data_IF_911927483150
#
_entry.id   IF_911927483150
#
_cell.length_a   1.000
_cell.length_b   1.000
_cell.length_c   1.000
_cell.angle_alpha   90.00
_cell.angle_beta   90.00
_cell.angle_gamma   90.00
#
_symmetry.space_group_name_H-M   'P 1'
#
loop_
_entity.id
_entity.type
_entity.pdbx_description
1 polymer ?
#
# COMPACT_ATOMS: atom_id res chain seq x y z
N UNK A 1 -28.42 -9.90 14.66
CA UNK A 1 -26.77 -10.36 14.51
C UNK A 1 -26.78 -9.99 13.49
N UNK A 2 -26.22 -9.23 12.63
CA UNK A 2 -25.85 -8.52 11.24
C UNK A 2 -24.72 -8.57 10.96
N UNK A 3 -24.87 -10.06 10.14
CA UNK A 3 -23.29 -9.91 9.31
C UNK A 3 -23.37 -8.91 8.23
N UNK A 4 -22.51 -8.20 7.57
CA UNK A 4 -22.79 -7.07 6.50
C UNK A 4 -21.83 -7.75 5.57
N UNK A 5 -21.95 -7.68 4.55
CA UNK A 5 -21.21 -7.86 3.16
C UNK A 5 -20.88 -6.57 2.01
N UNK A 6 -20.09 -6.84 1.56
CA UNK A 6 -19.59 -5.37 0.63
C UNK A 6 -19.82 -6.33 -0.61
N UNK A 7 -20.61 -5.41 -1.73
CA UNK A 7 -20.57 -4.98 -3.28
C UNK A 7 -21.10 -3.16 -3.00
N UNK A 8 -20.24 -2.98 -4.38
CA UNK A 8 -20.74 -1.91 -5.50
C UNK A 8 -19.70 -0.86 -5.40
N UNK A 9 -18.84 -1.14 -6.93
CA UNK A 9 -18.19 -0.16 -7.33
C UNK A 9 -18.52 -0.08 -9.06
N UNK A 10 -19.47 0.74 -9.34
CA UNK A 10 -19.86 1.19 -10.77
C UNK A 10 -20.26 2.59 -10.82
N UNK A 11 -19.31 3.24 -11.97
CA UNK A 11 -19.32 4.28 -13.18
C UNK A 11 -19.50 5.55 -12.79
N UNK A 12 -18.99 6.28 -14.18
CA UNK A 12 -18.92 7.63 -14.69
C UNK A 12 -19.12 8.84 -14.14
N UNK A 13 -18.72 10.17 -14.97
CA UNK A 13 -17.61 11.07 -15.14
C UNK A 13 -18.23 12.43 -15.55
N UNK A 14 -17.54 13.46 -15.38
CA UNK A 14 -17.26 14.87 -15.82
C UNK A 14 -16.38 15.80 -15.76
N UNK A 15 -15.11 16.58 -16.76
CA UNK A 15 -14.74 17.52 -16.45
C UNK A 15 -15.22 18.68 -16.87
N UNK A 16 -14.32 19.60 -15.84
CA UNK A 16 -13.59 21.02 -16.59
C UNK A 16 -12.23 21.14 -16.78
N UNK A 17 -12.05 21.65 -17.72
CA UNK A 17 -10.59 22.23 -18.23
C UNK A 17 -10.01 23.04 -17.55
N UNK A 18 -8.47 23.03 -17.29
CA UNK A 18 -7.47 24.56 -17.31
C UNK A 18 -7.56 24.93 -15.92
N UNK A 19 -6.48 24.27 -15.57
CA UNK A 19 -5.02 24.38 -15.31
C UNK A 19 -4.61 23.27 -14.03
N UNK A 20 -2.89 23.22 -14.94
CA UNK A 20 -2.38 22.11 -14.21
C UNK A 20 -1.85 22.01 -12.92
N UNK A 21 -2.56 21.94 -11.97
CA UNK A 21 -2.09 21.31 -10.80
C UNK A 21 -2.20 20.36 -10.30
N UNK A 22 -1.24 19.56 -9.61
CA UNK A 22 -0.57 18.40 -9.31
C UNK A 22 -2.43 17.74 -8.20
N UNK A 23 -3.69 17.29 -8.90
CA UNK A 23 -4.47 16.94 -7.92
C UNK A 23 -3.79 15.38 -7.29
N UNK A 24 -2.98 15.21 -6.98
CA UNK A 24 -2.49 14.31 -6.24
C UNK A 24 -3.79 13.53 -5.03
N UNK A 25 -4.30 13.25 -4.33
CA UNK A 25 -5.32 12.82 -3.30
C UNK A 25 -5.00 11.41 -2.84
N UNK A 26 -4.60 11.26 -1.59
CA UNK A 26 -5.09 10.00 -0.88
C UNK A 26 -6.62 9.39 -0.58
N UNK A 27 -6.63 8.09 -0.93
CA UNK A 27 -7.94 7.45 -0.77
C UNK A 27 -7.97 6.76 0.27
N UNK A 28 -9.43 7.04 1.21
CA UNK A 28 -9.93 6.35 1.91
C UNK A 28 -10.98 5.72 1.75
N UNK A 29 -11.08 4.53 1.86
CA UNK A 29 -12.56 3.84 1.65
C UNK A 29 -13.24 3.94 3.33
N UNK A 30 -14.81 4.57 3.09
CA UNK A 30 -16.10 4.68 3.84
C UNK A 30 -17.03 3.37 3.26
N UNK A 31 -17.80 3.46 4.42
CA UNK A 31 -18.91 2.08 4.04
C UNK A 31 -19.92 3.88 4.26
N UNK A 32 -20.97 3.96 2.92
CA UNK A 32 -22.15 4.56 3.42
C UNK A 32 -23.66 4.26 4.08
N UNK A 33 -23.96 5.43 4.46
CA UNK A 33 -25.07 5.54 5.05
C UNK A 33 -26.32 6.38 4.33
N UNK A 34 -27.11 5.46 4.16
CA UNK A 34 -28.61 5.64 4.04
C UNK A 34 -29.17 5.64 2.36
N UNK A 35 -30.38 4.56 2.29
CA UNK A 35 -31.91 4.52 2.07
C UNK A 35 -31.98 5.12 0.55
N UNK A 36 -32.78 4.47 -0.47
CA UNK A 36 -33.56 5.30 -1.12
C UNK A 36 -33.45 4.30 -2.66
N UNK A 37 -34.12 3.54 -2.90
CA UNK A 37 -34.31 2.94 -4.11
C UNK A 37 -35.47 3.69 -5.69
N UNK A 38 -35.33 3.46 -6.52
CA UNK A 38 -37.01 3.86 -7.75
C UNK A 38 -36.33 3.05 -9.24
N UNK A 39 -37.51 1.80 -9.30
CA UNK A 39 -37.76 1.59 -10.98
C UNK A 39 -36.54 1.07 -11.67
N UNK A 40 -37.27 0.07 -13.27
CA UNK A 40 -38.28 -0.68 -13.72
C UNK A 40 -37.74 -1.71 -14.58
N UNK A 41 -38.04 -2.79 -14.87
CA UNK A 41 -38.14 -3.21 -16.43
C UNK A 41 -38.82 -5.02 -16.57
N UNK A 42 -39.82 -5.38 -17.40
CA UNK A 42 -40.44 -5.91 -17.06
C UNK A 42 -39.48 -7.40 -18.17
N UNK A 43 -39.91 -8.64 -17.55
CA UNK A 43 -40.95 -9.19 -18.93
C UNK A 43 -41.09 -10.81 -18.50
N UNK A 44 -42.55 -11.21 -18.49
CA UNK A 44 -42.72 -13.07 -19.09
C UNK A 44 -44.16 -13.04 -18.38
N UNK A 45 -44.99 -13.57 -19.47
CA UNK A 45 -46.44 -13.58 -18.92
C UNK A 45 -47.09 -15.22 -19.17
N UNK A 46 -48.46 -15.20 -17.86
CA UNK A 46 -49.00 -16.53 -18.22
C UNK A 46 -50.06 -16.46 -17.61
N UNK A 47 -51.51 -16.63 -18.20
CA UNK A 47 -52.54 -16.20 -17.17
C UNK A 47 -53.64 -17.11 -16.34
N UNK A 48 -54.25 -16.13 -15.61
CA UNK A 48 -55.33 -16.65 -15.06
C UNK A 48 -55.79 -15.53 -13.87
N UNK A 49 -57.24 -15.26 -14.35
CA UNK A 49 -57.74 -14.08 -13.95
C UNK A 49 -58.37 -14.42 -12.15
N UNK A 50 -57.64 -13.42 -11.46
CA UNK A 50 -58.08 -13.44 -9.73
C UNK A 50 -57.98 -11.90 -9.53
N UNK A 51 -59.33 -11.66 -8.92
CA UNK A 51 -59.19 -10.27 -8.79
C UNK A 51 -58.02 -9.29 -7.81
N UNK A 52 -57.50 -9.05 -7.29
CA UNK A 52 -56.94 -7.64 -6.69
C UNK A 52 -57.37 -7.80 -5.01
N UNK A 53 -56.15 -8.66 -4.72
CA UNK A 53 -55.59 -7.92 -2.69
C UNK A 53 -54.20 -7.48 -3.06
N UNK A 54 -54.08 -6.64 -2.99
CA UNK A 54 -52.46 -6.06 -2.96
C UNK A 54 -51.82 -6.62 -1.67
N UNK A 55 -50.99 -7.64 -1.71
CA UNK A 55 -50.38 -8.37 -1.03
C UNK A 55 -48.88 -7.68 -1.53
N UNK A 56 -48.35 -6.99 -0.43
CA UNK A 56 -46.77 -6.37 -1.23
C UNK A 56 -45.86 -7.24 -0.78
N UNK A 57 -45.46 -8.14 -0.82
CA UNK A 57 -44.49 -8.92 -1.24
C UNK A 57 -43.06 -8.65 -1.69
N UNK A 58 -42.36 -7.54 -1.29
CA UNK A 58 -40.95 -7.42 -1.63
C UNK A 58 -39.88 -8.66 -1.74
N UNK A 59 -39.91 -9.08 -2.86
CA UNK A 59 -39.14 -9.99 -3.41
C UNK A 59 -37.27 -9.34 -3.10
N UNK A 60 -37.04 -9.86 -2.15
CA UNK A 60 -35.35 -9.39 -2.19
C UNK A 60 -34.22 -10.13 -2.88
N UNK A 61 -33.47 -9.54 -3.18
CA UNK A 61 -32.45 -10.51 -4.03
C UNK A 61 -31.37 -10.57 -3.02
N UNK A 62 -30.87 -11.67 -2.50
CA UNK A 62 -29.74 -11.27 -1.47
C UNK A 62 -28.47 -11.86 -2.44
N UNK A 63 -27.97 -10.75 -2.48
CA UNK A 63 -26.56 -10.98 -3.12
C UNK A 63 -25.69 -11.56 -2.18
N UNK A 64 -25.06 -12.75 -2.78
CA UNK A 64 -23.99 -13.32 -2.03
C UNK A 64 -22.63 -13.29 -2.79
N UNK A 65 -21.81 -13.01 -1.89
CA UNK A 65 -20.12 -12.94 -2.49
C UNK A 65 -20.14 -14.24 -2.68
N UNK A 66 -19.15 -14.30 -3.82
CA UNK A 66 -18.58 -15.88 -4.87
C UNK A 66 -18.08 -16.96 -3.17
N UNK A 67 -17.09 -16.32 -2.61
CA UNK A 67 -16.65 -16.66 -1.32
C UNK A 67 -17.27 -16.61 -0.15
N UNK A 68 -18.65 -16.65 -0.08
CA UNK A 68 -19.16 -16.28 1.38
C UNK A 68 -20.17 -17.88 1.64
N UNK A 69 -20.25 -18.37 2.72
CA UNK A 69 -20.55 -19.51 3.23
C UNK A 69 -21.73 -20.23 2.52
N UNK A 70 -23.13 -19.40 2.44
CA UNK A 70 -23.95 -19.83 1.92
C UNK A 70 -23.85 -19.88 0.04
N UNK A 71 -22.62 -19.43 -1.01
CA UNK A 71 -22.58 -20.03 -2.02
C UNK A 71 -21.28 -20.69 -2.07
N UNK A 72 -20.44 -21.23 -1.12
CA UNK A 72 -19.93 -21.92 -0.93
C UNK A 72 -20.58 -23.44 -0.49
N UNK A 73 -21.89 -23.39 -0.07
CA UNK A 73 -22.85 -24.59 0.52
C UNK A 73 -23.52 -24.76 -1.24
N UNK A 74 -23.47 -23.98 -2.01
CA UNK A 74 -24.73 -24.11 -3.24
C UNK A 74 -23.55 -24.71 -4.20
N UNK A 75 -22.06 -24.67 -4.04
CA UNK A 75 -21.23 -24.79 -5.08
C UNK A 75 -20.68 -25.93 -4.59
N UNK A 76 -20.86 -26.84 -4.03
CA UNK A 76 -20.52 -27.86 -2.48
C UNK A 76 -20.49 -29.08 -3.54
N UNK A 77 -20.68 -29.27 -5.25
CA UNK A 77 -20.13 -30.64 -6.20
C UNK A 77 -18.83 -30.27 -7.22
N UNK A 78 -18.67 -28.85 -7.43
CA UNK A 78 -18.05 -29.17 -8.67
C UNK A 78 -17.12 -27.91 -8.82
N UNK A 79 -16.73 -27.22 -7.96
CA UNK A 79 -15.85 -25.99 -8.07
C UNK A 79 -15.06 -26.08 -6.67
N UNK A 80 -13.96 -26.40 -6.42
CA UNK A 80 -12.91 -26.04 -5.14
C UNK A 80 -12.82 -24.65 -4.97
N UNK A 81 -13.14 -23.58 -3.90
CA UNK A 81 -13.53 -22.36 -3.86
C UNK A 81 -12.06 -22.68 -2.31
N UNK A 82 -10.95 -21.58 -3.17
CA UNK A 82 -9.59 -20.95 -2.32
C UNK A 82 -10.03 -20.49 -0.98
N UNK A 83 -9.80 -21.56 0.26
CA UNK A 83 -9.60 -20.86 1.16
C UNK A 83 -9.64 -19.29 1.67
N UNK A 84 -10.51 -18.67 2.15
CA UNK A 84 -10.17 -17.34 2.23
C UNK A 84 -9.31 -17.14 3.45
N UNK A 85 -8.22 -15.70 2.60
CA UNK A 85 -6.66 -15.72 3.19
C UNK A 85 -5.96 -16.33 2.75
N UNK A 86 -5.85 -17.09 2.11
CA UNK A 86 -5.08 -17.86 1.26
C UNK A 86 -4.66 -17.70 -0.05
N UNK A 87 -2.74 -17.46 -0.91
CA UNK A 87 -2.40 -16.96 -1.95
C UNK A 87 -3.70 -16.95 -2.93
N UNK A 88 -4.26 -18.15 -3.30
CA UNK A 88 -5.08 -18.87 -4.44
C UNK A 88 -6.49 -17.78 -3.89
N UNK A 89 -6.80 -17.55 -2.81
CA UNK A 89 -7.68 -16.75 -2.91
C UNK A 89 -7.94 -15.20 -3.35
N UNK A 90 -6.53 -14.72 -2.68
CA UNK A 90 -6.31 -13.32 -3.44
C UNK A 90 -5.80 -13.35 -5.23
N UNK A 91 -5.36 -14.93 -5.65
CA UNK A 91 -4.98 -14.55 -6.95
C UNK A 91 -6.61 -14.39 -7.51
N UNK A 92 -7.27 -15.55 -7.22
CA UNK A 92 -8.67 -15.49 -7.91
C UNK A 92 -9.42 -14.14 -7.71
N UNK A 93 -9.44 -13.47 -6.44
CA UNK A 93 -9.88 -12.15 -6.40
C UNK A 93 -9.41 -11.54 -7.52
N UNK A 94 -8.25 -11.29 -7.50
CA UNK A 94 -7.29 -10.15 -8.59
C UNK A 94 -7.64 -10.72 -9.88
N UNK A 95 -7.99 -11.83 -9.87
CA UNK A 95 -7.89 -12.21 -11.86
C UNK A 95 -9.67 -11.53 -12.35
N UNK A 96 -10.30 -11.81 -11.10
CA UNK A 96 -11.54 -11.45 -11.23
C UNK A 96 -11.74 -10.13 -11.49
N UNK A 97 -11.01 -9.02 -10.37
CA UNK A 97 -10.93 -7.46 -10.73
C UNK A 97 -10.49 -7.25 -11.92
N UNK A 98 -9.30 -7.96 -12.53
CA UNK A 98 -8.72 -7.74 -13.64
C UNK A 98 -9.89 -8.15 -14.98
N UNK A 99 -10.63 -9.14 -14.50
CA UNK A 99 -11.20 -9.17 -16.14
C UNK A 99 -12.69 -8.34 -16.16
N UNK A 100 -13.35 -7.69 -14.50
CA UNK A 100 -13.86 -6.97 -14.67
C UNK A 100 -13.84 -5.65 -14.89
N UNK A 101 -12.75 -5.19 -14.11
CA UNK A 101 -12.27 -3.84 -14.57
C UNK A 101 -11.67 -3.78 -16.11
N UNK A 102 -11.54 -5.28 -16.80
CA UNK A 102 -10.86 -5.00 -18.25
C UNK A 102 -12.24 -4.96 -19.06
N UNK A 103 -12.99 -5.39 -18.70
CA UNK A 103 -14.37 -4.81 -19.39
C UNK A 103 -15.25 -3.69 -19.71
N UNK A 104 -14.80 -3.10 -18.23
CA UNK A 104 -15.12 -1.69 -18.04
C UNK A 104 -14.33 -0.35 -18.78
N UNK A 105 -13.47 -0.56 -19.03
CA UNK A 105 -12.54 0.64 -19.54
C UNK A 105 -12.16 0.73 -21.33
N UNK A 106 -13.18 0.56 -21.93
CA UNK A 106 -12.61 0.61 -23.85
C UNK A 106 -13.03 2.03 -24.22
N UNK A 107 -13.44 2.81 -22.92
CA UNK A 107 -13.70 4.66 -23.36
C UNK A 107 -12.67 5.08 -22.74
N UNK A 108 -11.61 5.05 -21.75
CA UNK A 108 -10.64 6.41 -21.47
C UNK A 108 -9.62 5.40 -21.10
N UNK A 109 -8.78 5.90 -22.02
CA UNK A 109 -7.43 5.66 -22.11
C UNK A 109 -6.41 6.02 -20.57
N UNK A 110 -6.74 5.26 -19.88
CA UNK A 110 -6.27 5.38 -18.42
C UNK A 110 -5.41 3.80 -18.49
N UNK A 111 -4.48 3.61 -19.00
CA UNK A 111 -3.53 2.62 -18.85
C UNK A 111 -2.80 2.14 -17.47
N UNK A 112 -3.15 1.55 -16.93
CA UNK A 112 -2.41 0.72 -15.49
C UNK A 112 -1.49 -0.26 -15.56
N UNK A 113 -0.14 -0.19 -14.48
CA UNK A 113 0.56 -0.76 -15.04
C UNK A 113 0.53 -1.23 -13.32
N UNK A 114 1.91 -2.50 -13.22
CA UNK A 114 2.02 -3.31 -12.19
C UNK A 114 3.83 -3.76 -12.89
N UNK A 115 4.21 -4.41 -11.66
CA UNK A 115 5.28 -5.44 -11.87
C UNK A 115 5.16 -6.72 -12.39
N UNK A 116 5.73 -6.84 -13.67
CA UNK A 116 6.06 -8.18 -14.35
C UNK A 116 6.40 -9.68 -13.52
N UNK A 117 6.94 -9.50 -12.03
CA UNK A 117 7.00 -10.85 -11.55
C UNK A 117 5.66 -10.49 -10.42
N UNK A 118 4.89 -10.61 -11.07
CA UNK A 118 3.68 -10.38 -9.79
C UNK A 118 3.29 -9.48 -9.40
N UNK A 119 1.64 -8.74 -9.11
CA UNK A 119 1.55 -7.99 -8.34
C UNK A 119 1.06 -8.17 -6.68
N UNK A 120 1.86 -9.10 -6.15
CA UNK A 120 1.59 -9.41 -4.73
C UNK A 120 2.82 -9.08 -3.98
N UNK A 121 2.43 -7.91 -2.96
CA UNK A 121 3.65 -7.69 -1.85
C UNK A 121 2.87 -8.51 -0.68
N UNK A 122 3.79 -8.58 0.10
CA UNK A 122 4.19 -9.45 1.18
C UNK A 122 4.53 -8.38 2.46
N UNK A 123 3.91 -8.47 4.04
CA UNK A 123 4.43 -7.66 4.82
C UNK A 123 5.09 -8.80 5.47
N UNK A 124 6.77 -8.01 5.72
CA UNK A 124 7.61 -9.37 6.20
C UNK A 124 8.27 -8.89 7.81
N UNK A 125 7.57 -9.67 8.53
CA UNK A 125 7.75 -8.89 10.23
C UNK A 125 9.20 -8.73 10.55
N UNK A 126 9.99 -10.09 10.10
CA UNK A 126 11.61 -9.95 10.61
C UNK A 126 12.20 -9.48 9.91
N UNK A 127 11.68 -8.79 8.91
CA UNK A 127 12.62 -7.38 7.89
C UNK A 127 11.88 -5.97 8.26
N UNK A 128 11.55 -5.93 9.61
CA UNK A 128 11.34 -4.99 10.16
C UNK A 128 9.61 -4.27 9.42
N UNK A 129 8.58 -5.45 9.47
CA UNK A 129 7.07 -5.57 9.12
C UNK A 129 7.00 -4.63 7.95
N UNK A 130 7.36 -4.13 7.30
CA UNK A 130 7.40 -2.95 6.07
C UNK A 130 7.03 -3.97 4.70
N UNK A 131 6.31 -3.42 3.62
CA UNK A 131 5.67 -4.43 2.76
C UNK A 131 6.58 -4.47 1.73
N UNK A 132 7.07 -5.72 1.26
CA UNK A 132 7.99 -5.83 -0.43
C UNK A 132 7.36 -6.75 -1.25
N UNK A 133 8.04 -6.37 -2.18
CA UNK A 133 7.16 -6.95 -3.94
C UNK A 133 8.69 -6.89 -4.59
N UNK A 134 8.15 -8.33 -5.63
CA UNK A 134 9.74 -8.67 -6.50
C UNK A 134 9.41 -7.64 -7.66
N UNK A 135 10.68 -7.21 -8.06
CA UNK A 135 10.89 -6.57 -8.87
C UNK A 135 11.93 -6.55 -10.32
N UNK A 136 12.05 -6.61 -11.49
CA UNK A 136 12.46 -7.36 -12.53
C UNK A 136 13.62 -5.81 -12.97
N UNK A 137 14.81 -5.85 -12.97
CA UNK A 137 15.50 -5.41 -13.84
C UNK A 137 16.93 -5.63 -14.82
N UNK A 138 16.95 -5.01 -15.71
CA UNK A 138 17.95 -5.48 -16.66
C UNK A 138 17.60 -6.17 -17.69
N UNK A 139 18.29 -6.73 -18.37
CA UNK A 139 18.45 -7.26 -19.63
C UNK A 139 19.51 -8.36 -19.83
N UNK A 140 19.22 -9.42 -19.83
CA UNK A 140 18.13 -10.14 -19.13
C UNK A 140 17.39 -9.77 -17.78
N UNK A 141 16.52 -9.68 -17.16
CA UNK A 141 15.85 -9.36 -16.10
C UNK A 141 16.21 -10.26 -15.00
N UNK A 142 17.05 -8.95 -13.85
CA UNK A 142 16.82 -9.86 -12.61
C UNK A 142 16.16 -9.12 -11.55
N UNK A 143 16.15 -10.29 -10.60
CA UNK A 143 15.10 -9.79 -9.66
C UNK A 143 15.40 -9.39 -8.35
N UNK A 144 14.98 -8.55 -7.84
CA UNK A 144 15.14 -7.61 -6.90
C UNK A 144 13.64 -7.86 -5.54
N UNK A 145 13.65 -8.59 -4.24
CA UNK A 145 12.94 -7.81 -3.19
C UNK A 145 13.28 -6.29 -3.00
N UNK A 146 11.96 -5.73 -2.58
CA UNK A 146 12.03 -4.50 -2.47
C UNK A 146 11.22 -4.08 -1.55
N UNK A 147 11.59 -3.25 -0.77
CA UNK A 147 10.50 -2.28 0.75
C UNK A 147 9.79 -1.56 -0.02
N UNK A 148 8.59 -1.29 -0.45
CA UNK A 148 7.87 -0.47 -0.66
C UNK A 148 7.65 0.84 0.25
N UNK A 149 8.41 1.94 -0.15
CA UNK A 149 8.67 3.31 0.45
C UNK A 149 7.95 4.01 0.10
N UNK A 150 7.44 5.16 0.30
CA UNK A 150 6.50 6.46 -0.08
C UNK A 150 7.18 7.54 0.95
N UNK A 151 7.92 7.43 1.77
CA UNK A 151 8.76 8.28 2.48
C UNK A 151 9.90 8.58 1.69
N UNK A 152 10.71 7.54 0.72
CA UNK A 152 11.64 8.60 -0.10
C UNK A 152 11.54 8.00 -1.56
N UNK A 153 12.09 9.27 -2.37
CA UNK A 153 12.03 8.86 -3.92
C UNK A 153 12.66 7.98 -4.62
N UNK A 154 13.81 7.50 -4.10
CA UNK A 154 14.98 6.57 -5.14
C UNK A 154 14.88 5.51 -5.07
N UNK A 155 14.46 4.33 -5.34
CA UNK A 155 14.44 2.98 -6.17
C UNK A 155 16.19 2.65 -6.38
N UNK A 156 16.22 2.22 -5.48
CA UNK A 156 17.79 1.25 -5.29
C UNK A 156 17.80 -0.03 -4.77
N UNK A 157 18.98 -0.92 -5.51
CA UNK A 157 19.23 -1.89 -5.36
C UNK A 157 20.65 -2.37 -4.90
N UNK A 158 21.38 -3.53 -4.12
CA UNK A 158 22.75 -3.37 -4.28
C UNK A 158 23.29 -3.91 -5.14
N UNK A 159 24.34 -3.03 -5.31
CA UNK A 159 24.89 -3.03 -6.87
C UNK A 159 26.65 -3.20 -6.57
N UNK A 160 27.38 -3.71 -7.16
CA UNK A 160 28.71 -3.69 -6.90
C UNK A 160 29.37 -3.62 -5.19
N UNK A 161 28.97 -4.72 -4.48
CA UNK A 161 28.61 -4.19 -3.08
C UNK A 161 30.44 -4.26 -2.29
N UNK A 162 30.00 -2.87 -1.88
CA UNK A 162 31.26 -2.68 -0.65
C UNK A 162 30.94 -3.06 0.68
N UNK A 163 30.20 -2.65 0.76
CA UNK A 163 29.34 -3.14 2.17
C UNK A 163 27.95 -2.90 2.11
N UNK A 164 27.33 -4.15 1.96
CA UNK A 164 25.94 -4.35 2.42
C UNK A 164 25.45 -5.43 3.04
N UNK A 165 23.47 -5.88 3.00
CA UNK A 165 23.33 -6.44 3.45
C UNK A 165 23.99 -8.10 3.56
N UNK A 166 24.38 -9.08 4.01
CA UNK A 166 24.57 -10.46 3.74
C UNK A 166 23.19 -11.23 2.81
N UNK A 167 22.86 -11.63 1.40
CA UNK A 167 21.71 -12.30 0.78
C UNK A 167 22.18 -13.73 1.23
N UNK A 168 23.19 -13.95 0.83
CA UNK A 168 23.59 -15.65 1.28
C UNK A 168 23.04 -16.53 2.11
N UNK A 169 23.14 -15.83 3.05
CA UNK A 169 23.10 -16.58 4.30
C UNK A 169 21.55 -16.13 5.57
N UNK A 170 20.88 -15.67 4.83
CA UNK A 170 19.00 -15.30 4.96
C UNK A 170 18.12 -16.27 4.31
N UNK A 171 17.44 -16.69 5.32
CA UNK A 171 15.58 -17.39 5.02
C UNK A 171 15.46 -16.88 3.97
N UNK A 172 15.33 -15.68 3.60
CA UNK A 172 14.63 -14.51 2.41
C UNK A 172 15.21 -14.75 0.92
N UNK A 173 16.55 -15.36 1.30
CA UNK A 173 17.45 -15.62 -0.55
C UNK A 173 16.66 -16.43 -0.86
N UNK A 174 16.89 -17.59 -0.63
CA UNK A 174 16.33 -19.27 -1.27
C UNK A 174 14.67 -19.08 -1.50
N UNK A 175 14.10 -18.10 -0.39
CA UNK A 175 12.82 -17.79 -0.94
C UNK A 175 11.81 -16.89 -2.21
N UNK A 176 13.11 -16.14 -2.38
CA UNK A 176 12.73 -15.12 -3.15
C UNK A 176 13.91 -14.63 -4.03
N UNK A 177 14.93 -15.33 -4.46
CA UNK A 177 15.89 -15.44 -5.20
C UNK A 177 16.65 -13.87 -5.39
N UNK A 178 16.84 -13.39 -4.76
CA UNK A 178 17.47 -12.20 -4.44
C UNK A 178 19.16 -12.07 -4.83
N UNK A 179 18.94 -11.30 -5.66
CA UNK A 179 20.43 -10.73 -6.52
C UNK A 179 20.84 -9.95 -6.30
N UNK A 180 22.55 -9.58 -6.49
CA UNK A 180 23.16 -8.52 -6.47
C UNK A 180 23.56 -7.78 -7.84
N UNK A 181 22.56 -6.49 -8.42
CA UNK A 181 22.88 -5.91 -9.66
C UNK A 181 24.35 -5.82 -9.83
N UNK A 182 24.27 -6.78 -11.10
CA UNK A 182 25.21 -6.45 -11.55
C UNK A 182 25.68 -5.88 -12.88
N UNK A 183 25.80 -4.61 -13.07
CA UNK A 183 25.96 -4.11 -14.74
C UNK A 183 26.38 -4.71 -15.88
N UNK A 184 27.51 -5.67 -15.67
CA UNK A 184 27.58 -6.86 -16.88
C UNK A 184 27.21 -7.58 -17.10
N UNK A 185 26.27 -8.36 -16.47
CA UNK A 185 25.06 -8.98 -16.72
C UNK A 185 23.92 -8.06 -17.48
N UNK A 186 23.79 -7.07 -17.60
CA UNK A 186 22.83 -6.36 -18.16
C UNK A 186 23.44 -6.03 -19.18
N UNK A 187 22.74 -6.18 -20.59
CA UNK A 187 23.09 -5.35 -21.69
C UNK A 187 22.74 -4.07 -22.19
N UNK A 188 21.39 -3.85 -21.21
CA UNK A 188 20.98 -2.51 -21.26
C UNK A 188 21.49 -1.46 -20.38
N UNK A 189 22.27 -1.76 -18.97
CA UNK A 189 22.39 -1.17 -18.09
C UNK A 189 23.63 0.27 -18.61
N UNK A 190 23.13 1.68 -18.27
CA UNK A 190 23.91 2.63 -18.51
C UNK A 190 24.43 3.14 -17.19
N UNK A 191 25.53 3.74 -17.49
CA UNK A 191 25.89 4.99 -15.75
C UNK A 191 25.43 6.11 -16.28
N UNK A 192 24.87 6.85 -15.14
CA UNK A 192 24.17 8.30 -15.39
C UNK A 192 25.11 9.09 -15.53
N UNK A 193 25.64 9.71 -16.41
CA UNK A 193 26.37 11.31 -16.57
C UNK A 193 26.18 12.00 -15.37
N UNK A 194 27.35 12.91 -15.16
CA UNK A 194 27.08 13.73 -14.09
C UNK A 194 26.13 15.12 -14.98
N UNK A 195 26.01 15.34 -15.87
CA UNK A 195 25.59 15.85 -16.76
C UNK A 195 24.16 15.94 -16.87
N UNK A 196 23.63 14.96 -16.52
CA UNK A 196 22.46 14.19 -16.45
C UNK A 196 21.52 15.42 -15.53
N UNK A 197 20.41 15.37 -15.99
CA UNK A 197 18.85 16.67 -15.63
C UNK A 197 18.50 15.90 -13.98
N UNK A 198 18.92 14.87 -13.85
CA UNK A 198 18.52 14.13 -12.56
C UNK A 198 19.69 13.88 -11.56
N UNK A 199 21.13 14.42 -12.17
CA UNK A 199 22.31 14.66 -11.45
C UNK A 199 21.83 15.64 -10.13
N UNK A 200 21.55 15.72 -9.27
CA UNK A 200 21.39 16.40 -8.13
C UNK A 200 22.84 17.28 -7.51
N UNK A 201 23.19 15.64 -7.00
CA UNK A 201 25.02 15.65 -6.39
C UNK A 201 26.05 16.34 -7.01
N UNK A 202 26.78 17.21 -5.92
CA UNK A 202 27.91 17.60 -6.52
C UNK A 202 29.40 16.04 -7.26
N UNK A 203 29.35 16.22 -8.15
CA UNK A 203 30.33 15.37 -8.86
C UNK A 203 31.94 15.70 -8.79
N UNK A 204 32.75 14.52 -8.76
CA UNK A 204 33.87 15.03 -8.05
C UNK A 204 34.93 14.70 -9.83
N UNK A 205 35.37 15.69 -9.64
CA UNK A 205 36.28 16.87 -10.06
C UNK A 205 35.37 18.01 -11.25
N UNK A 206 36.15 18.26 -12.42
CA UNK A 206 35.33 19.19 -12.94
C UNK A 206 34.35 19.56 -13.97
N UNK A 207 33.24 18.55 -13.05
CA UNK A 207 31.41 19.25 -13.23
C UNK A 207 31.24 17.83 -14.76
N UNK A 208 32.39 17.69 -15.71
CA UNK A 208 31.54 17.29 -16.76
C UNK A 208 32.10 15.91 -17.38
N UNK A 209 32.74 15.05 -16.42
CA UNK A 209 33.71 13.89 -16.82
C UNK A 209 33.49 12.77 -15.78
N UNK A 210 32.61 12.29 -15.30
CA UNK A 210 31.79 11.63 -14.36
C UNK A 210 30.93 10.70 -14.00
N UNK A 211 30.68 9.61 -13.46
CA UNK A 211 29.29 8.98 -13.03
C UNK A 211 28.49 9.79 -12.27
N UNK A 212 27.39 10.01 -12.30
CA UNK A 212 26.91 10.41 -11.07
C UNK A 212 26.70 9.80 -9.60
N UNK A 213 27.04 10.71 -8.50
CA UNK A 213 27.27 10.08 -7.44
C UNK A 213 25.93 9.94 -6.62
N UNK A 214 24.84 9.26 -5.54
CA UNK A 214 23.57 9.54 -5.27
C UNK A 214 24.27 9.00 -3.56
N UNK A 215 23.61 9.93 -2.28
CA UNK A 215 23.77 9.40 -1.02
C UNK A 215 22.22 9.69 -0.53
N UNK A 216 21.62 8.88 0.30
CA UNK A 216 20.45 9.06 0.54
C UNK A 216 20.49 8.57 2.27
N UNK A 217 20.37 9.32 3.03
CA UNK A 217 20.05 9.13 4.38
C UNK A 217 18.57 8.60 4.98
N UNK A 218 18.43 8.00 6.13
CA UNK A 218 17.11 7.99 6.86
C UNK A 218 16.81 7.80 7.78
N UNK A 219 15.86 8.15 8.62
CA UNK A 219 15.12 8.87 10.10
C UNK A 219 15.71 7.59 10.80
N UNK A 220 16.01 6.09 10.52
CA UNK A 220 16.06 5.59 11.39
C UNK A 220 17.70 5.82 11.78
N UNK A 221 17.79 4.91 12.69
CA UNK A 221 19.62 5.30 13.28
C UNK A 221 20.22 4.56 12.44
N UNK A 222 21.68 5.86 12.06
CA UNK A 222 22.62 5.48 10.81
C UNK A 222 22.39 4.90 9.96
N UNK A 223 21.17 4.70 9.44
CA UNK A 223 20.30 3.88 7.96
C UNK A 223 20.49 5.02 6.78
N UNK A 224 21.69 4.71 6.08
CA UNK A 224 21.69 5.11 4.89
C UNK A 224 22.45 4.28 3.32
N UNK A 225 22.74 4.96 2.39
CA UNK A 225 22.13 3.89 1.20
C UNK A 225 23.17 5.07 0.45
N UNK A 226 24.40 4.69 0.01
CA UNK A 226 25.03 5.87 -1.33
C UNK A 226 25.83 4.67 -2.65
N UNK A 227 26.14 5.25 -3.51
CA UNK A 227 26.79 4.66 -4.56
C UNK A 227 26.40 5.81 -5.78
N UNK A 228 26.17 5.08 -7.01
CA UNK A 228 26.10 5.62 -8.16
C UNK A 228 24.95 5.42 -9.09
N UNK A 229 24.20 6.68 -9.78
CA UNK A 229 22.90 6.58 -10.41
C UNK A 229 23.51 5.55 -11.71
N UNK A 230 22.45 4.67 -12.10
CA UNK A 230 22.52 3.61 -12.90
C UNK A 230 20.81 4.30 -13.66
N UNK A 231 20.82 3.76 -15.15
CA UNK A 231 19.49 3.50 -15.92
C UNK A 231 19.79 2.12 -16.40
N UNK A 232 18.37 1.33 -16.20
CA UNK A 232 18.41 0.29 -17.08
C UNK A 232 16.47 0.01 -17.02
N UNK A 233 16.49 -1.63 -17.65
CA UNK A 233 14.70 -1.32 -18.21
C UNK A 233 14.14 -2.09 -16.62
N UNK A 234 13.47 -1.31 -15.80
CA UNK A 234 12.14 -2.51 -15.18
C UNK A 234 11.14 -2.80 -16.05
N UNK A 235 10.75 -3.71 -15.59
CA UNK A 235 10.00 -4.57 -16.37
C UNK A 235 8.42 -4.45 -15.65
N UNK A 236 7.75 -4.17 -16.39
CA UNK A 236 5.99 -3.68 -15.78
C UNK A 236 5.38 -4.64 -16.50
N UNK A 237 4.28 -4.63 -16.29
CA UNK A 237 2.92 -5.10 -17.04
C UNK A 237 1.73 -4.72 -16.62
N UNK A 238 0.78 -4.90 -18.22
CA UNK A 238 -0.52 -3.98 -17.81
C UNK A 238 -1.35 -4.72 -16.57
N UNK A 239 -1.84 -4.06 -15.88
CA UNK A 239 -2.82 -4.17 -14.92
C UNK A 239 -4.72 -4.81 -15.32
N UNK A 240 -4.38 -5.51 -16.59
CA UNK A 240 -5.61 -6.04 -16.64
C UNK A 240 -5.80 -7.58 -17.05
N UNK A 241 -6.62 -8.26 -17.72
CA UNK A 241 -6.27 -9.79 -17.82
C UNK A 241 -4.91 -10.34 -19.11
N UNK A 242 -4.74 -8.77 -19.67
CA UNK A 242 -3.71 -9.73 -21.23
C UNK A 242 -2.39 -9.62 -20.52
N UNK A 243 -2.22 -8.79 -19.39
CA UNK A 243 -0.30 -8.86 -18.68
C UNK A 243 0.43 -8.68 -19.59
N UNK A 244 0.12 -7.23 -20.58
CA UNK A 244 1.27 -7.34 -21.67
C UNK A 244 2.42 -6.77 -20.94
N UNK A 245 3.78 -6.71 -21.25
CA UNK A 245 5.32 -6.93 -20.65
C UNK A 245 4.95 -4.99 -21.30
N UNK A 246 5.45 -4.65 -20.57
CA UNK A 246 5.73 -2.86 -20.77
C UNK A 246 7.34 -2.62 -19.72
N UNK A 247 7.98 -2.52 -20.72
CA UNK A 247 9.86 -2.41 -20.23
C UNK A 247 10.33 -0.57 -20.03
N UNK A 248 9.99 0.51 -19.01
CA UNK A 248 10.44 1.10 -18.57
C UNK A 248 11.99 1.59 -18.09
N UNK A 249 12.74 2.18 -18.96
CA UNK A 249 13.89 2.56 -18.77
C UNK A 249 13.72 3.76 -17.46
N UNK A 250 13.78 3.40 -16.86
CA UNK A 250 13.88 4.14 -15.09
C UNK A 250 15.80 4.55 -14.84
N UNK A 251 15.86 5.60 -14.29
CA UNK A 251 17.11 5.69 -13.37
C UNK A 251 16.75 5.06 -11.72
N UNK A 252 17.81 4.05 -11.24
CA UNK A 252 17.87 3.94 -9.92
C UNK A 252 19.68 4.33 -9.32
N UNK A 253 19.68 3.68 -7.82
CA UNK A 253 20.77 4.28 -7.19
C UNK A 253 20.72 1.98 -7.17
N UNK A 254 22.89 2.40 -7.62
CA UNK A 254 23.62 1.05 -7.76
C UNK A 254 23.83 1.32 -5.94
N UNK A 255 23.22 0.85 -5.16
CA UNK A 255 23.90 0.85 -3.81
C UNK A 255 25.15 0.11 -3.40
N UNK A 256 25.98 0.66 -3.31
CA UNK A 256 27.31 0.21 -3.43
C UNK A 256 27.94 0.40 -1.94
N UNK A 257 27.33 1.02 -0.60
CA UNK A 257 27.50 0.72 0.47
C UNK A 257 25.96 1.30 1.04
N UNK A 258 25.67 0.56 2.27
CA UNK A 258 24.70 0.69 3.03
C UNK A 258 25.19 0.67 4.50
N UNK A 259 24.28 1.16 5.38
CA UNK A 259 24.26 1.35 6.86
C UNK A 259 23.04 1.19 7.28
N UNK A 260 23.60 1.25 8.71
CA UNK A 260 22.18 1.02 9.70
C UNK A 260 21.31 -0.19 9.57
N UNK A 261 20.02 -0.12 9.72
CA UNK A 261 19.03 -1.41 9.91
C UNK A 261 18.99 -1.75 7.89
N UNK A 262 19.53 -1.05 7.18
CA UNK A 262 19.58 -2.14 5.85
C UNK A 262 20.68 -2.98 5.57
N UNK A 263 21.77 -3.03 6.43
CA UNK A 263 22.73 -3.91 7.11
C UNK A 263 21.89 -5.54 7.28
N UNK A 264 20.41 -5.64 8.34
CA UNK A 264 20.50 -6.54 8.93
C UNK A 264 18.87 -6.84 8.71
N UNK A 265 17.74 -5.86 8.79
CA UNK A 265 16.68 -5.87 9.35
C UNK A 265 15.88 -5.07 8.46
N UNK A 266 16.33 -4.39 7.51
CA UNK A 266 14.97 -3.43 6.69
C UNK A 266 15.78 -3.84 4.87
N UNK A 267 15.05 -3.99 3.84
CA UNK A 267 15.35 -3.36 2.59
C UNK A 267 16.85 -3.87 2.15
N UNK A 268 17.03 -5.35 2.36
CA UNK A 268 18.49 -6.16 2.72
C UNK A 268 18.72 -6.17 0.86
N UNK A 269 17.71 -6.10 0.13
CA UNK A 269 17.94 -6.67 -1.45
C UNK A 269 17.06 -4.88 -2.41
N UNK A 270 17.15 -3.88 -1.09
CA UNK A 270 16.96 -2.78 -2.03
C UNK A 270 15.28 -2.18 -1.77
N UNK A 271 14.97 -0.91 -2.06
CA UNK A 271 14.16 -0.05 -1.63
C UNK A 271 13.56 0.91 -3.10
N UNK A 272 12.02 0.31 -3.18
CA UNK A 272 11.36 1.29 -4.17
C UNK A 272 10.64 2.38 -3.39
N UNK A 273 11.85 3.73 -4.11
CA UNK A 273 10.99 4.80 -3.87
C UNK A 273 9.92 4.97 -4.35
N UNK A 274 8.85 5.75 -3.65
CA UNK A 274 7.36 5.74 -4.09
C UNK A 274 7.05 7.43 -4.06
N UNK A 275 8.10 8.39 -3.76
CA UNK A 275 8.05 10.06 -3.29
C UNK A 275 7.40 10.54 -4.66
N UNK A 276 7.41 11.60 -4.22
CA UNK A 276 6.81 12.73 -5.18
C UNK A 276 8.03 13.48 -6.24
N UNK A 277 9.27 13.21 -6.14
CA UNK A 277 10.27 13.88 -6.87
C UNK A 277 10.43 13.38 -8.02
N UNK A 278 11.03 14.20 -9.18
CA UNK A 278 11.49 13.32 -10.49
C UNK A 278 11.91 12.13 -10.88
N UNK A 279 12.95 11.85 -9.76
CA UNK A 279 13.81 10.58 -9.99
C UNK A 279 12.92 9.16 -9.90
N UNK A 280 11.96 9.61 -8.84
CA UNK A 280 10.67 8.04 -8.35
C UNK A 280 10.09 7.70 -9.63
N UNK A 281 9.99 6.67 -9.57
CA UNK A 281 9.72 5.64 -10.66
C UNK A 281 8.12 6.29 -10.55
N UNK A 282 7.26 6.42 -9.99
CA UNK A 282 5.52 7.19 -10.32
C UNK A 282 6.07 8.21 -11.11
N UNK A 283 6.69 9.36 -10.67
CA UNK A 283 7.15 10.37 -11.14
C UNK A 283 7.74 10.09 -12.37
N UNK A 284 8.68 9.61 -12.78
CA UNK A 284 8.88 8.71 -14.08
C UNK A 284 7.85 8.26 -15.22
N UNK A 285 7.39 7.41 -14.37
CA UNK A 285 6.36 6.82 -15.49
C UNK A 285 5.24 7.58 -15.74
N UNK A 286 4.72 8.36 -14.70
CA UNK A 286 3.54 9.42 -15.47
C UNK A 286 4.09 10.81 -16.52
N UNK A 287 5.42 10.70 -16.07
CA UNK A 287 6.00 11.95 -16.89
C UNK A 287 6.03 11.50 -18.62
N UNK A 288 6.86 10.08 -18.51
CA UNK A 288 6.89 9.35 -20.08
C UNK A 288 5.68 8.60 -20.88
N UNK A 289 4.50 9.39 -19.81
CA UNK A 289 3.04 9.05 -20.88
C UNK A 289 2.34 7.53 -20.35
N UNK A 290 3.10 6.42 -19.74
CA UNK A 290 3.01 5.12 -19.31
C UNK A 290 1.79 5.25 -18.40
N UNK A 291 1.21 6.37 -17.69
CA UNK A 291 0.58 5.98 -16.40
C UNK A 291 -0.11 7.51 -16.43
N UNK A 292 -0.90 7.68 -15.89
CA UNK A 292 -1.78 8.52 -15.02
C UNK A 292 -0.70 9.07 -13.52
N UNK A 293 -0.73 10.32 -13.64
CA UNK A 293 -0.07 10.68 -12.12
C UNK A 293 -0.56 10.27 -11.04
N UNK A 294 -0.64 9.23 -10.78
CA UNK A 294 -1.33 8.37 -9.63
C UNK A 294 -0.82 7.01 -9.50
N UNK A 295 -1.02 6.54 -8.27
CA UNK A 295 -0.87 4.88 -7.41
C UNK A 295 -1.82 4.81 -6.51
N UNK A 296 -2.09 3.46 -6.79
CA UNK A 296 -3.10 2.89 -5.45
C UNK A 296 -1.77 1.43 -4.97
N UNK A 297 -1.90 1.86 -3.57
CA UNK A 297 -1.41 0.25 -2.77
C UNK A 297 -2.69 -0.36 -1.64
N UNK A 298 -3.00 -1.30 -1.67
CA UNK A 298 -3.79 -2.12 -0.92
C UNK A 298 -2.82 -3.20 -0.15
N UNK A 299 -2.93 -2.87 1.44
CA UNK A 299 -2.49 -3.88 1.92
C UNK A 299 -3.56 -4.55 2.97
N UNK A 300 -3.75 -5.63 3.03
CA UNK A 300 -4.61 -6.31 3.73
C UNK A 300 -4.15 -7.01 5.21
N UNK A 301 -4.86 -6.83 5.92
CA UNK A 301 -4.74 -7.35 7.37
C UNK A 301 -4.18 -8.66 7.95
N UNK A 302 -3.90 -9.37 6.77
CA UNK A 302 -3.18 -10.83 6.86
C UNK A 302 -1.79 -10.45 6.73
N UNK A 303 -1.50 -9.37 6.15
CA UNK A 303 -0.22 -8.72 5.38
C UNK A 303 0.44 -8.65 3.93
N UNK A 304 -0.71 -9.66 3.27
CA UNK A 304 -0.98 -9.81 1.81
C UNK A 304 -1.36 -8.25 0.89
N UNK A 305 -0.85 -8.19 0.03
CA UNK A 305 -0.80 -6.27 -1.05
C UNK A 305 -0.41 -6.60 -2.01
N UNK A 306 -0.94 -5.32 -2.63
CA UNK A 306 -1.03 -4.88 -4.15
C UNK A 306 -0.55 -3.75 -4.39
N UNK A 307 0.18 -3.25 -5.31
CA UNK A 307 0.00 -1.96 -6.18
C UNK A 307 0.00 -1.35 -7.23
N UNK A 308 -0.49 -0.52 -7.56
CA UNK A 308 -1.13 -0.62 -9.43
C UNK A 308 -0.90 1.08 -9.57
N UNK A 309 0.19 1.19 -10.19
CA UNK A 309 0.27 2.41 -11.17
C UNK A 309 -0.60 2.85 -12.30
N UNK A 310 -1.25 4.47 -12.34
CA UNK A 310 -2.12 4.77 -13.07
C UNK A 310 -3.55 4.43 -12.28
N UNK A 311 -3.88 4.14 -11.29
CA UNK A 311 -4.81 3.68 -10.31
C UNK A 311 -5.34 5.37 -10.05
N UNK A 312 -6.38 5.77 -10.42
CA UNK A 312 -7.15 7.17 -10.08
C UNK A 312 -7.99 6.67 -8.87
N UNK A 313 -8.13 5.86 -8.28
CA UNK A 313 -9.04 5.31 -7.35
C UNK A 313 -10.48 5.15 -7.59
N UNK A 314 -11.43 5.22 -6.65
CA UNK A 314 -12.74 5.13 -7.52
C UNK A 314 -13.20 6.95 -6.55
N UNK A 315 -15.01 7.32 -7.49
CA UNK A 315 -15.63 7.94 -7.18
C UNK A 315 -15.61 8.32 -5.71
N UNK A 316 -15.98 7.11 -4.99
CA UNK A 316 -16.94 7.25 -3.70
C UNK A 316 -15.70 6.90 -2.76
N UNK A 317 -14.71 7.08 -3.12
CA UNK A 317 -13.51 6.97 -1.92
C UNK A 317 -13.43 8.53 -1.39
N UNK A 318 -13.19 8.29 0.15
CA UNK A 318 -13.05 9.82 0.72
C UNK A 318 -11.55 10.15 -0.28
N UNK A 319 -11.34 11.49 -0.09
CA UNK A 319 -9.97 12.07 -0.29
C UNK A 319 -9.65 13.31 0.67
N UNK A 320 -8.06 13.29 0.95
CA UNK A 320 -7.84 14.73 1.87
C UNK A 320 -6.82 15.23 0.43
N UNK A 321 -6.69 16.30 0.91
CA UNK A 321 -5.76 17.19 -0.13
C UNK A 321 -4.12 17.09 0.45
N UNK A 322 -3.58 16.72 -0.14
CA UNK A 322 -1.79 17.01 0.21
C UNK A 322 -1.32 18.21 1.02
N UNK A 323 -1.00 18.30 1.90
CA UNK A 323 0.24 19.95 1.99
C UNK A 323 1.24 19.44 1.69
N UNK A 324 1.11 20.67 0.42
CA UNK A 324 2.33 20.57 -0.58
C UNK A 324 3.42 21.50 -0.25
N UNK A 325 4.81 21.05 0.05
CA UNK A 325 5.85 22.03 -0.37
C UNK A 325 6.42 21.71 -1.22
N UNK A 326 6.62 22.96 -1.75
CA UNK A 326 7.45 22.87 -3.82
C UNK A 326 8.30 22.39 -2.75
N UNK A 327 9.37 22.90 -2.06
CA UNK A 327 10.95 22.64 -1.76
C UNK A 327 10.99 21.27 -1.32
N UNK A 328 9.93 20.17 -0.91
CA UNK A 328 10.70 18.59 -0.38
C UNK A 328 8.92 18.41 -0.70
N UNK A 329 8.40 17.93 -1.98
CA UNK A 329 7.27 17.16 -1.76
C UNK A 329 7.14 15.93 -1.44
N UNK A 330 6.39 15.76 -0.72
CA UNK A 330 6.15 14.32 0.52
C UNK A 330 4.65 14.40 0.34
N UNK A 331 4.24 13.03 0.43
CA UNK A 331 2.81 12.66 0.91
C UNK A 331 2.02 13.25 2.09
N UNK A 332 2.38 14.41 2.42
CA UNK A 332 1.58 15.19 3.80
C UNK A 332 0.58 15.26 3.64
N UNK A 333 0.05 14.92 4.74
CA UNK A 333 -2.02 15.70 4.75
C UNK A 333 -1.99 16.19 6.57
N UNK A 334 -3.30 16.61 6.49
CA UNK A 334 -3.91 17.25 7.46
C UNK A 334 -4.88 16.33 8.35
N UNK A 335 -4.32 15.74 9.67
CA UNK A 335 -5.34 15.43 10.56
C UNK A 335 -6.65 16.71 11.45
N UNK A 336 -7.38 16.79 11.11
CA UNK A 336 -8.09 17.59 12.39
C UNK A 336 -8.40 16.98 13.51
N UNK A 337 -9.05 16.22 13.48
CA UNK A 337 -9.70 15.03 14.94
C UNK A 337 -9.14 13.95 14.90
N UNK A 338 -9.32 13.36 16.22
CA UNK A 338 -9.03 11.88 16.68
C UNK A 338 -10.08 11.28 17.25
N UNK A 339 -10.75 9.99 16.52
CA UNK A 339 -11.93 9.64 17.62
C UNK A 339 -11.30 8.28 18.04
N UNK A 340 -11.44 8.34 19.07
CA UNK A 340 -11.10 6.92 19.75
C UNK A 340 -12.18 6.30 20.47
N UNK A 341 -13.17 5.18 20.09
CA UNK A 341 -14.03 4.80 20.16
C UNK A 341 -15.14 5.54 20.55
N UNK A 342 -15.75 5.68 21.31
CA UNK A 342 -16.83 7.06 21.58
C UNK A 342 -16.35 8.59 21.71
N UNK A 343 -14.83 8.51 22.52
CA UNK A 343 -14.48 9.94 22.55
C UNK A 343 -14.09 10.49 21.27
N UNK A 344 -14.16 12.10 20.99
CA UNK A 344 -13.39 12.72 19.80
C UNK A 344 -13.14 13.76 20.28
N UNK A 345 -11.31 14.24 20.08
CA UNK A 345 -10.99 15.21 20.36
C UNK A 345 -10.53 15.65 19.03
N UNK A 346 -10.53 17.26 19.53
CA UNK A 346 -9.55 18.13 18.26
C UNK A 346 -8.55 18.13 18.70
N UNK A 347 -7.71 17.58 17.54
CA UNK A 347 -6.37 17.64 17.89
C UNK A 347 -5.41 17.81 15.96
N UNK A 348 -5.25 18.74 15.40
CA UNK A 348 -5.20 18.96 14.62
C UNK A 348 -3.61 19.08 14.24
N UNK A 349 -2.97 17.71 13.76
CA UNK A 349 -1.59 17.94 13.34
C UNK A 349 -1.23 17.46 11.62
N UNK A 350 -0.13 17.51 11.12
CA UNK A 350 0.55 17.51 9.64
C UNK A 350 1.09 16.03 9.98
N UNK A 351 0.58 15.30 9.19
CA UNK A 351 1.37 13.76 8.65
C UNK A 351 2.23 13.42 7.61
N UNK A 352 2.98 12.81 7.44
CA UNK A 352 3.65 12.66 5.88
C UNK A 352 3.33 11.18 5.73
N UNK A 353 2.83 10.57 5.29
CA UNK A 353 1.95 9.30 4.43
C UNK A 353 3.15 8.65 4.06
N UNK A 354 3.82 7.27 4.92
CA UNK A 354 4.82 6.33 4.79
C UNK A 354 4.47 5.09 4.99
N UNK A 355 5.10 4.57 3.90
CA UNK A 355 4.75 2.96 3.65
C UNK A 355 6.31 2.40 4.25
N UNK A 356 7.15 3.31 4.16
CA UNK A 356 9.00 2.61 4.58
C UNK A 356 9.31 2.68 6.03
N UNK A 357 7.57 2.88 7.12
CA UNK A 357 8.11 3.09 8.86
C UNK A 357 7.06 2.23 8.87
N UNK A 358 7.44 1.07 9.74
CA UNK A 358 7.05 0.03 10.35
C UNK A 358 5.31 0.48 11.36
N UNK A 359 5.30 1.46 11.53
CA UNK A 359 4.82 2.17 13.43
C UNK A 359 4.90 3.07 12.78
N UNK A 360 3.37 3.53 13.38
CA UNK A 360 3.00 5.32 13.76
C UNK A 360 3.96 5.70 14.89
N UNK A 361 4.13 7.17 14.77
CA UNK A 361 4.70 8.18 15.28
C UNK A 361 4.05 9.44 15.41
N UNK A 362 3.54 9.28 16.92
CA UNK A 362 2.60 10.46 16.99
C UNK A 362 4.18 11.58 17.64
N UNK A 363 3.47 12.69 17.54
CA UNK A 363 4.63 13.99 18.38
C UNK A 363 3.30 14.29 19.13
N UNK A 364 4.29 14.62 20.61
CA UNK A 364 3.30 15.29 22.09
C UNK A 364 3.08 17.17 21.41
N UNK A 365 1.78 17.15 21.74
CA UNK A 365 0.86 16.51 22.79
C UNK A 365 0.05 15.42 22.22
N UNK A 366 0.10 15.15 20.92
CA UNK A 366 -0.93 14.05 20.40
C UNK A 366 -0.87 12.56 20.69
N UNK A 367 0.24 12.32 20.63
CA UNK A 367 0.65 11.10 21.47
C UNK A 367 0.03 10.40 22.64
N UNK A 368 0.38 11.60 23.57
CA UNK A 368 -0.41 11.64 25.19
C UNK A 368 -1.87 11.77 25.03
N UNK A 369 -2.49 12.16 24.65
CA UNK A 369 -3.59 12.48 24.62
C UNK A 369 -4.63 11.30 23.88
N UNK A 370 -3.71 10.64 22.83
CA UNK A 370 -4.33 9.42 22.54
C UNK A 370 -4.59 8.37 22.45
N UNK A 371 -3.24 7.92 23.83
CA UNK A 371 -2.80 6.97 24.09
C UNK A 371 -3.86 6.71 25.74
N UNK A 372 -4.14 7.93 25.99
CA UNK A 372 -4.52 7.89 27.18
C UNK A 372 -6.10 7.92 27.14
N UNK A 373 -6.93 8.42 26.12
CA UNK A 373 -7.57 7.84 25.66
C UNK A 373 -8.18 6.66 25.36
N UNK A 374 -7.14 5.71 24.49
CA UNK A 374 -7.23 4.47 24.24
C UNK A 374 -7.17 3.93 25.43
N UNK A 375 -6.26 3.79 26.36
CA UNK A 375 -6.27 3.14 27.67
C UNK A 375 -7.56 3.34 28.44
N UNK A 376 -7.86 4.35 28.28
CA UNK A 376 -8.97 4.73 29.54
C UNK A 376 -10.41 3.65 28.92
N UNK A 377 -10.31 3.12 27.73
CA UNK A 377 -11.65 2.37 26.76
C UNK A 377 -10.83 1.16 26.79
N UNK A 378 -9.44 0.44 27.32
CA UNK A 378 -9.34 -0.85 27.22
C UNK A 378 -9.62 -1.59 28.39
N UNK A 379 -10.02 -2.68 28.34
CA UNK A 379 -10.69 -3.50 29.03
C UNK A 379 -9.91 -4.69 29.74
N UNK A 380 -8.56 -4.65 28.37
CA UNK A 380 -7.47 -5.69 29.01
C UNK A 380 -6.57 -4.83 30.36
N UNK A 381 -5.86 -5.77 30.84
CA UNK A 381 -4.80 -5.06 31.76
C UNK A 381 -3.87 -4.69 31.74
N UNK A 382 -3.35 -3.71 31.77
CA UNK A 382 -2.01 -3.40 31.36
C UNK A 382 -0.49 -3.49 32.35
N UNK A 383 -0.49 -4.03 30.69
CA UNK A 383 1.47 -4.83 31.58
C UNK A 383 2.36 -3.17 31.89
N UNK A 384 2.91 -4.02 32.74
CA UNK A 384 4.31 -2.63 33.51
C UNK A 384 5.18 -2.11 32.24
N UNK A 385 5.59 -1.08 31.48
CA UNK A 385 6.73 -1.36 30.52
C UNK A 385 7.50 -1.82 30.66
N UNK A 386 8.14 -2.58 29.38
CA UNK A 386 9.32 -3.03 29.79
C UNK A 386 10.26 -2.58 28.52
N UNK A 387 11.62 -1.91 28.96
CA UNK A 387 12.36 -1.62 28.25
C UNK A 387 12.89 -2.20 26.96
N UNK A 388 12.61 -3.64 27.20
CA UNK A 388 13.17 -4.59 25.85
C UNK A 388 12.10 -4.20 24.58
N UNK A 389 11.16 -3.54 24.52
CA UNK A 389 9.84 -3.28 24.33
C UNK A 389 9.96 -1.91 23.79
N UNK A 390 9.50 -1.56 22.81
CA UNK A 390 9.92 -0.08 22.43
C UNK A 390 8.22 0.45 22.57
N UNK A 391 6.91 0.06 23.21
CA UNK A 391 6.19 0.59 23.18
C UNK A 391 5.61 0.75 24.81
N UNK A 392 5.05 2.09 24.85
CA UNK A 392 4.49 2.25 26.46
C UNK A 392 3.57 1.66 26.53
N UNK A 393 2.40 1.55 25.76
CA UNK A 393 0.96 1.10 26.70
C UNK A 393 0.63 -0.74 25.75
N UNK A 394 1.07 -1.56 26.70
CA UNK A 394 1.10 -2.82 26.83
C UNK A 394 -0.08 -3.59 27.05
N UNK A 395 -1.00 -4.88 26.88
CA UNK A 395 -1.98 -5.28 27.59
C UNK A 395 -1.72 -6.85 27.49
N UNK A 396 -2.27 -7.14 28.08
CA UNK A 396 -2.72 -8.83 28.64
C UNK A 396 -3.88 -9.32 28.20
N UNK A 397 -3.83 -10.21 26.89
CA UNK A 397 -4.94 -10.57 26.33
C UNK A 397 -5.95 -11.54 27.32
N UNK A 398 -6.99 -11.67 27.49
CA UNK A 398 -7.62 -12.84 27.86
C UNK A 398 -7.60 -14.26 27.32
N UNK A 399 -7.37 -15.15 27.56
CA UNK A 399 -7.43 -16.22 26.79
C UNK A 399 -8.74 -16.58 25.94
N UNK A 400 -10.21 -16.46 26.74
CA UNK A 400 -11.03 -16.83 26.81
C UNK A 400 -12.35 -15.45 25.57
N UNK A 401 -11.85 -16.25 24.02
CA UNK A 401 -12.40 -15.99 22.70
C UNK A 401 -13.40 -15.42 22.77
N UNK A 402 -13.62 -14.40 22.49
CA UNK A 402 -14.73 -13.33 21.49
C UNK A 402 -14.26 -12.04 21.88
N UNK A 403 -13.31 -11.35 20.94
CA UNK A 403 -13.04 -10.09 20.79
C UNK A 403 -12.13 -9.57 22.12
N UNK A 404 -10.98 -8.77 22.36
CA UNK A 404 -10.58 -8.37 22.90
C UNK A 404 -11.18 -6.67 22.57
N UNK A 405 -12.14 -5.74 23.27
CA UNK A 405 -13.02 -4.78 22.70
C UNK A 405 -11.71 -4.15 22.52
N UNK A 406 -11.05 -3.87 21.46
CA UNK A 406 -10.03 -2.88 20.97
C UNK A 406 -10.83 -1.43 20.75
N UNK A 407 -10.82 -0.28 21.11
CA UNK A 407 -11.48 0.42 21.05
C UNK A 407 -11.49 1.31 19.43
N UNK A 408 -12.15 1.43 18.84
CA UNK A 408 -12.68 2.11 17.27
C UNK A 408 -11.61 3.07 17.63
N UNK A 409 -10.59 3.64 16.22
CA UNK A 409 -10.01 4.61 15.83
C UNK A 409 -10.24 5.25 14.38
N UNK A 410 -10.56 6.57 14.38
CA UNK A 410 -10.46 7.18 13.16
C UNK A 410 -9.87 8.60 13.31
N UNK A 411 -9.46 9.14 12.28
CA UNK A 411 -8.95 10.03 11.91
C UNK A 411 -10.13 10.73 11.52
N UNK A 412 -10.79 12.09 11.58
CA UNK A 412 -10.77 13.22 10.53
C UNK A 412 -9.59 13.84 9.79
N UNK A 413 -9.71 13.81 8.71
CA UNK A 413 -8.95 14.86 7.89
C UNK A 413 -9.29 15.95 7.02
N UNK A 414 -8.32 16.78 7.13
CA UNK A 414 -8.84 18.00 5.68
C UNK A 414 -10.01 18.10 4.50
N UNK A 415 -10.98 18.60 4.97
CA UNK A 415 -12.16 17.86 3.86
C UNK A 415 -12.89 17.08 4.12
N UNK A 416 -13.11 16.74 5.48
CA UNK A 416 -13.90 16.16 6.82
C UNK A 416 -14.02 14.41 6.02
N UNK A 417 -13.39 14.06 5.50
CA UNK A 417 -13.14 13.15 5.03
C UNK A 417 -12.09 11.58 6.29
N UNK A 418 -13.28 10.87 7.14
CA UNK A 418 -13.00 9.63 7.68
C UNK A 418 -11.81 8.64 7.37
N UNK A 419 -10.76 9.14 7.73
CA UNK A 419 -9.90 7.88 7.57
C UNK A 419 -9.96 6.79 9.28
N UNK A 420 -10.62 5.52 8.84
CA UNK A 420 -10.39 4.29 9.68
C UNK A 420 -9.42 3.93 10.10
N UNK A 421 -8.47 3.21 11.40
CA UNK A 421 -7.53 2.88 11.26
C UNK A 421 -7.83 1.51 11.91
N UNK A 422 -7.85 1.14 10.47
CA UNK A 422 -7.67 -0.68 10.20
C UNK A 422 -6.49 -0.93 11.45
N UNK A 423 -6.71 -1.91 12.43
CA UNK A 423 -6.21 -2.46 13.39
C UNK A 423 -5.11 -1.79 13.81
N UNK A 424 -5.69 -0.74 15.20
CA UNK A 424 -4.71 0.11 15.58
C UNK A 424 -4.07 -0.75 17.06
N UNK A 425 -3.65 -2.24 16.55
CA UNK A 425 -2.41 -2.75 17.69
C UNK A 425 -1.91 -3.85 16.87
N UNK A 426 -0.62 -4.41 17.57
CA UNK A 426 -0.01 -5.34 17.33
C UNK A 426 0.03 -6.75 18.41
N UNK A 427 0.24 -7.85 17.79
CA UNK A 427 0.14 -9.21 18.67
C UNK A 427 0.82 -9.67 18.75
N UNK A 428 2.08 -10.00 19.76
CA UNK A 428 3.31 -10.54 20.23
C UNK A 428 3.27 -11.47 20.38
N UNK A 429 3.61 -12.84 20.37
CA UNK A 429 3.43 -13.95 20.84
C UNK A 429 4.23 -13.98 21.60
N UNK A 430 3.84 -14.14 23.43
CA UNK A 430 5.01 -14.51 24.38
C UNK A 430 4.84 -15.58 25.12
N UNK A 431 5.91 -16.21 25.47
CA UNK A 431 6.62 -17.86 25.75
C UNK A 431 5.46 -18.66 26.76
N UNK A 432 4.23 -17.99 27.42
CA UNK A 432 3.37 -18.64 27.69
C UNK A 432 1.42 -17.68 28.25
N UNK A 433 1.48 -16.43 27.18
CA UNK A 433 0.47 -15.73 27.24
C UNK A 433 0.48 -15.03 25.91
N UNK A 434 -0.86 -14.47 25.07
CA UNK A 434 -1.01 -13.63 23.93
C UNK A 434 -0.73 -12.31 24.73
N UNK A 435 0.03 -11.41 24.24
CA UNK A 435 0.48 -9.93 24.51
C UNK A 435 -0.46 -9.36 23.22
N UNK A 436 -1.18 -8.03 23.68
CA UNK A 436 -1.58 -7.24 22.73
C UNK A 436 -0.50 -5.66 22.77
N UNK A 437 0.00 -5.16 22.03
CA UNK A 437 0.66 -3.76 21.65
C UNK A 437 -0.13 -2.58 21.63
N UNK A 438 -0.92 -1.84 22.15
CA UNK A 438 -1.70 -0.35 21.54
C UNK A 438 -0.21 -0.15 20.45
N UNK A 439 -0.50 0.21 19.58
CA UNK A 439 0.11 0.59 18.33
C UNK A 439 -1.36 1.31 17.35
N UNK A 440 -1.06 2.20 17.38
CA UNK A 440 -1.83 3.18 16.06
C UNK A 440 -1.05 2.64 14.73
N UNK A 441 -2.60 2.41 13.93
CA UNK A 441 -1.56 2.03 12.75
C UNK A 441 -2.07 3.51 11.84
N UNK A 442 -1.31 4.79 12.02
CA UNK A 442 -1.89 5.18 11.19
C UNK A 442 -0.08 6.03 10.59
N UNK A 443 -0.64 5.56 9.49
CA UNK A 443 0.81 6.19 8.41
C UNK A 443 1.22 7.38 8.89
N UNK A 444 1.61 8.15 9.65
CA UNK A 444 2.31 9.52 9.41
C UNK A 444 2.42 9.66 7.95
#
# INVERSE_FOLDING_TARGET
>A
MEVKKPEDCNWKVEAPSKKISRKTRIWFSKPDLSIGGFEFGELGESDEDEVFEHDNDMASLKMHHRFSDPVKDVLNKQVSVPTKGSVEFYTELAENDKMFRGRGVSDSGDERLTFSDGNSSLRIKSLGYLHYTTVSLGTPGQKFLVALDTGSDLFWVPCECSRCASIDDTPYSSKFNMSIYDPKESSTSKKVSCNHRLCTASCPGSGTVGTCPYSSSYVSSETSTSGILMEDFLHLETDDSNGTIVDAFVTFGCGQQQSGSFLHVAALNGLFGLGMEKISVPSFLAREGYIADSFSMCFGVDGNGRISFGDKGSINQEETPFTFDASHPTYTITATQIRVGASLINSSFIALFDSGTSFTYLVEPHYTRLTKLFHAQTKDSRRLTDNRIPFDYCYTMSPDTNTSLIPELSLTMKGEGQFLVYNPIIVLPTHKLYTVWLLLSILI
#
